data_IF_182155563351
#
_entry.id   IF_182155563351
#
_cell.length_a   1.000
_cell.length_b   1.000
_cell.length_c   1.000
_cell.angle_alpha   90.00
_cell.angle_beta   90.00
_cell.angle_gamma   90.00
#
_symmetry.space_group_name_H-M   'P 1'
#
loop_
_entity.id
_entity.type
_entity.pdbx_description
1 polymer ?
#
# COMPACT_ATOMS: atom_id res chain seq x y z
N UNK A 1 3.00 -15.89 7.00
CA UNK A 1 3.12 -16.79 6.24
C UNK A 1 5.02 -16.33 4.99
N UNK A 2 5.46 -17.34 4.60
CA UNK A 2 6.27 -16.74 3.51
C UNK A 2 6.08 -16.68 2.46
N UNK A 3 6.41 -16.06 1.69
CA UNK A 3 5.98 -15.78 0.13
C UNK A 3 7.66 -16.00 -0.58
N UNK A 4 7.57 -16.82 -1.39
CA UNK A 4 9.09 -17.61 -1.75
C UNK A 4 8.94 -17.72 -3.66
N UNK A 5 7.55 -17.34 -4.32
CA UNK A 5 7.85 -17.16 -5.84
C UNK A 5 6.88 -16.13 -6.26
N UNK A 6 6.99 -15.54 -7.40
CA UNK A 6 5.59 -14.59 -8.20
C UNK A 6 4.37 -15.64 -7.84
N UNK A 7 4.34 -16.49 -8.67
CA UNK A 7 2.55 -17.10 -8.12
C UNK A 7 2.26 -17.07 -7.03
N UNK A 8 3.30 -17.25 -5.44
CA UNK A 8 2.85 -17.28 -4.47
C UNK A 8 2.36 -16.39 -4.03
N UNK A 9 3.27 -14.89 -4.57
CA UNK A 9 3.09 -13.71 -4.36
C UNK A 9 1.42 -12.92 -4.92
N UNK A 10 1.50 -13.69 -6.61
CA UNK A 10 -0.31 -13.55 -6.92
C UNK A 10 -1.44 -13.97 -6.32
N UNK A 11 -0.93 -15.23 -6.09
CA UNK A 11 -2.28 -15.69 -5.01
C UNK A 11 -2.24 -14.86 -3.83
N UNK A 12 -1.36 -14.67 -3.13
CA UNK A 12 -1.81 -13.53 -2.12
C UNK A 12 -2.40 -12.32 -2.10
N UNK A 13 -2.12 -12.01 -3.41
CA UNK A 13 -2.66 -10.67 -3.34
C UNK A 13 -4.02 -10.53 -4.03
N UNK A 14 -4.31 -11.92 -4.84
CA UNK A 14 -5.64 -12.12 -5.22
C UNK A 14 -6.48 -12.57 -3.84
N UNK A 15 -5.88 -13.36 -3.03
CA UNK A 15 -6.88 -13.86 -1.96
C UNK A 15 -6.94 -12.47 -1.06
N UNK A 16 -6.10 -11.61 -1.00
CA UNK A 16 -6.32 -10.18 0.07
C UNK A 16 -7.27 -9.10 -0.68
N UNK A 17 -7.47 -9.24 -2.07
CA UNK A 17 -8.75 -8.37 -2.65
C UNK A 17 -10.27 -9.00 -2.79
N UNK A 18 -10.07 -10.56 -2.76
CA UNK A 18 -11.06 -11.69 -3.26
C UNK A 18 -12.43 -11.09 -2.02
N UNK A 19 -11.66 -11.46 -0.55
CA UNK A 19 -13.01 -11.30 0.38
C UNK A 19 -13.49 -9.96 1.04
N UNK A 20 -12.46 -8.95 -0.01
CA UNK A 20 -12.98 -7.75 0.21
C UNK A 20 -13.68 -6.99 -0.84
N UNK A 21 -13.39 -7.45 -2.15
CA UNK A 21 -14.61 -7.26 -2.84
C UNK A 21 -16.10 -8.02 -2.93
N UNK A 22 -15.90 -9.02 -2.04
CA UNK A 22 -17.01 -9.77 -2.23
C UNK A 22 -17.65 -8.79 -0.57
N UNK A 23 -17.24 -8.95 0.53
CA UNK A 23 -17.65 -8.11 1.45
C UNK A 23 -18.37 -6.38 0.91
N UNK A 24 -17.78 -5.45 -0.34
CA UNK A 24 -17.68 -4.44 -0.36
C UNK A 24 -19.14 -4.44 -1.36
N UNK A 25 -19.22 -5.76 -2.33
CA UNK A 25 -20.48 -6.08 -3.29
C UNK A 25 -21.58 -6.53 -2.26
N UNK A 26 -21.60 -7.38 -1.00
CA UNK A 26 -22.79 -7.41 -0.21
C UNK A 26 -22.78 -6.14 0.58
N UNK A 27 -22.56 -5.35 0.91
CA UNK A 27 -22.96 -3.99 1.51
C UNK A 27 -23.34 -3.39 0.43
N UNK A 28 -23.15 -3.07 -0.70
CA UNK A 28 -23.53 -2.50 -2.17
C UNK A 28 -24.80 -3.16 -2.66
N UNK A 29 -25.05 -3.95 -2.92
CA UNK A 29 -26.30 -4.99 -2.93
C UNK A 29 -27.92 -4.62 -1.92
N UNK A 30 -26.85 -4.52 -0.27
CA UNK A 30 -27.89 -3.80 0.81
C UNK A 30 -28.07 -2.77 0.51
N UNK A 31 -27.11 -1.76 0.06
CA UNK A 31 -27.77 -0.47 -0.25
C UNK A 31 -28.71 -0.26 -1.17
N UNK A 32 -28.44 -1.13 -1.99
CA UNK A 32 -29.50 -1.16 -3.64
C UNK A 32 -30.68 -1.64 -3.15
N UNK A 33 -30.91 -3.08 -2.27
CA UNK A 33 -32.07 -3.36 -1.78
C UNK A 33 -33.03 -3.02 -0.81
N UNK A 34 -32.70 -1.47 0.02
CA UNK A 34 -33.23 -0.75 0.61
C UNK A 34 -33.91 0.37 -0.05
N UNK A 35 -34.58 1.24 0.83
CA UNK A 35 -35.06 2.31 0.35
C UNK A 35 -35.01 3.49 1.88
N UNK A 36 -35.43 4.74 1.20
CA UNK A 36 -35.68 5.63 2.64
C UNK A 36 -33.95 5.58 3.82
N UNK A 37 -34.89 6.05 4.93
CA UNK A 37 -33.92 6.37 6.22
C UNK A 37 -32.92 4.77 6.05
N UNK A 38 -33.53 3.99 5.89
CA UNK A 38 -32.56 2.70 6.25
C UNK A 38 -31.37 2.41 5.18
N UNK A 39 -31.65 3.18 3.84
CA UNK A 39 -30.73 2.85 2.56
C UNK A 39 -29.76 4.08 3.07
N UNK A 40 -30.17 5.01 3.66
CA UNK A 40 -29.30 6.64 3.63
C UNK A 40 -28.02 5.68 5.29
N UNK A 41 -29.02 5.12 6.46
CA UNK A 41 -28.27 4.39 7.10
C UNK A 41 -27.02 3.52 6.81
N UNK A 42 -27.43 2.80 5.64
CA UNK A 42 -26.75 1.62 5.05
C UNK A 42 -25.36 2.06 3.68
N UNK A 43 -25.99 3.56 3.12
CA UNK A 43 -24.84 4.27 2.39
C UNK A 43 -23.64 4.54 3.29
N UNK A 44 -24.14 5.44 4.88
CA UNK A 44 -23.18 5.82 5.50
C UNK A 44 -22.33 4.74 5.76
N UNK A 45 -22.78 3.47 6.55
CA UNK A 45 -22.49 2.28 6.53
C UNK A 45 -21.19 2.00 5.90
N UNK A 46 -21.14 1.67 4.37
CA UNK A 46 -20.85 1.40 3.37
C UNK A 46 -19.77 2.82 2.93
N UNK A 47 -19.65 3.95 3.25
CA UNK A 47 -18.67 4.68 3.19
C UNK A 47 -17.46 4.31 4.21
N UNK A 48 -17.99 4.37 5.56
CA UNK A 48 -17.20 4.13 6.46
C UNK A 48 -15.94 2.47 5.70
N UNK A 49 -16.64 1.68 5.50
CA UNK A 49 -16.44 -0.06 5.06
C UNK A 49 -15.56 0.49 3.78
N UNK A 50 -15.83 0.87 2.71
CA UNK A 50 -15.22 1.63 1.20
C UNK A 50 -13.82 1.93 2.18
N UNK A 51 -13.75 2.85 2.82
CA UNK A 51 -12.66 3.60 3.23
C UNK A 51 -11.59 2.14 3.89
N UNK A 52 -12.04 1.40 4.78
CA UNK A 52 -11.55 0.58 5.98
C UNK A 52 -10.89 -0.27 4.58
N UNK A 53 -11.90 -0.92 3.71
CA UNK A 53 -11.29 -1.65 2.70
C UNK A 53 -10.07 -1.14 1.80
N UNK A 54 -10.13 0.11 1.67
CA UNK A 54 -9.38 1.12 1.29
C UNK A 54 -7.97 0.34 2.05
N UNK A 55 -7.74 1.63 3.13
CA UNK A 55 -6.57 1.34 3.76
C UNK A 55 -6.11 -0.05 4.31
N UNK A 56 -7.10 -1.05 5.04
CA UNK A 56 -6.74 -1.86 5.09
C UNK A 56 -5.69 -2.78 3.70
N UNK A 57 -6.50 -3.00 2.30
CA UNK A 57 -6.51 -3.21 0.95
C UNK A 57 -4.76 -2.81 0.92
N UNK A 58 -4.34 -1.45 1.19
CA UNK A 58 -3.53 -0.81 0.55
C UNK A 58 -2.08 -1.44 1.63
N UNK A 59 -2.77 -1.86 2.89
CA UNK A 59 -1.60 -2.53 4.05
C UNK A 59 -1.28 -3.79 3.56
N UNK A 60 -2.36 -4.56 3.61
CA UNK A 60 -2.17 -5.80 3.19
C UNK A 60 -1.23 -5.98 2.01
N UNK A 61 -1.97 -5.55 0.78
CA UNK A 61 -0.83 -5.82 -0.54
C UNK A 61 0.72 -5.67 -0.02
N UNK A 62 0.90 -4.32 0.67
CA UNK A 62 2.14 -3.77 0.52
C UNK A 62 2.92 -4.88 1.28
N UNK A 63 2.42 -5.43 2.28
CA UNK A 63 2.55 -6.36 3.74
C UNK A 63 3.28 -7.67 2.58
N UNK A 64 2.48 -8.23 1.84
CA UNK A 64 2.98 -9.40 0.46
C UNK A 64 3.79 -8.66 0.22
N UNK A 65 4.12 -8.06 -0.30
CA UNK A 65 4.74 -7.70 -1.72
C UNK A 65 6.36 -7.71 -0.94
N UNK A 66 6.16 -6.74 0.44
CA UNK A 66 7.86 -7.05 1.20
C UNK A 66 7.92 -7.89 1.85
N UNK A 67 7.04 -9.26 2.01
CA UNK A 67 7.05 -10.51 2.77
C UNK A 67 7.40 -10.98 1.25
N UNK A 68 7.41 -11.00 0.37
CA UNK A 68 7.86 -11.35 -1.00
C UNK A 68 9.77 -10.85 -1.30
N UNK A 69 9.96 -9.57 -2.00
CA UNK A 69 11.29 -9.36 -1.53
C UNK A 69 12.05 -9.33 -0.42
N UNK A 70 11.55 -9.66 1.27
CA UNK A 70 12.52 -10.42 1.97
C UNK A 70 12.72 -11.39 1.89
N UNK A 71 11.76 -12.08 1.31
CA UNK A 71 12.31 -13.89 1.31
C UNK A 71 13.05 -14.21 0.29
N UNK A 72 13.38 -13.00 -0.54
CA UNK A 72 14.64 -13.02 -1.77
C UNK A 72 15.64 -12.74 -1.40
N UNK A 73 15.94 -12.36 -0.51
CA UNK A 73 17.29 -11.78 0.58
C UNK A 73 17.77 -11.06 -0.72
N UNK A 74 17.78 -10.03 -1.59
CA UNK A 74 18.40 -9.64 -2.08
C UNK A 74 19.55 -9.27 -1.51
N UNK A 75 20.89 -8.95 -2.80
CA UNK A 75 21.75 -8.01 -1.83
C UNK A 75 21.84 -6.72 -2.14
N UNK A 76 22.12 -5.96 -0.84
CA UNK A 76 21.91 -4.36 -0.62
C UNK A 76 22.21 -4.12 -2.16
N UNK A 77 23.24 -3.71 -2.58
CA UNK A 77 23.57 -3.39 -3.94
C UNK A 77 22.71 -3.29 -5.42
N UNK A 78 21.95 -4.57 -5.19
CA UNK A 78 20.88 -4.36 -6.43
C UNK A 78 19.42 -4.07 -5.93
N UNK A 79 19.25 -3.21 -4.56
CA UNK A 79 18.29 -3.01 -4.88
C UNK A 79 17.92 -1.50 -5.03
N UNK A 80 16.47 -1.20 -5.27
CA UNK A 80 16.46 0.27 -6.16
C UNK A 80 16.63 0.94 -4.46
N UNK A 81 16.84 1.89 -4.55
CA UNK A 81 17.00 3.12 -3.59
C UNK A 81 15.98 2.88 -2.65
N UNK A 82 14.63 3.22 -2.78
CA UNK A 82 13.83 3.44 -1.60
C UNK A 82 13.78 1.74 -1.18
N UNK A 83 13.75 0.86 -1.65
CA UNK A 83 13.52 -0.66 -1.06
C UNK A 83 14.75 -0.49 -0.30
N UNK A 84 16.20 -0.55 -0.66
CA UNK A 84 17.07 0.19 0.29
C UNK A 84 17.38 0.65 1.24
N UNK A 85 16.46 2.01 1.35
CA UNK A 85 16.20 2.84 2.56
C UNK A 85 15.36 1.84 3.64
N UNK A 86 14.15 1.04 3.33
CA UNK A 86 13.60 0.36 4.03
C UNK A 86 14.49 -0.99 4.78
N UNK A 87 15.34 -1.18 3.96
CA UNK A 87 16.41 -2.74 4.28
C UNK A 87 16.78 -1.83 5.50
N UNK A 88 17.20 -1.04 5.47
CA UNK A 88 18.51 -0.08 6.43
C UNK A 88 17.77 0.81 7.22
N UNK A 89 16.25 0.95 7.60
CA UNK A 89 16.06 1.80 7.91
C UNK A 89 16.15 1.78 9.66
N UNK A 90 16.26 0.59 10.39
CA UNK A 90 16.63 0.39 11.51
C UNK A 90 18.07 0.72 12.04
N UNK A 91 18.70 0.38 10.46
CA UNK A 91 20.40 0.69 10.69
C UNK A 91 20.66 2.46 10.82
N UNK A 92 19.53 3.19 9.92
CA UNK A 92 19.66 5.04 10.40
C UNK A 92 18.92 5.05 11.44
N UNK A 93 17.94 4.57 12.05
CA UNK A 93 17.68 4.83 13.75
C UNK A 93 18.32 4.78 14.73
N UNK A 94 18.99 3.53 14.12
CA UNK A 94 20.63 3.45 15.11
C UNK A 94 21.30 4.59 15.23
N UNK A 95 21.76 4.93 14.24
CA UNK A 95 22.72 5.96 13.89
C UNK A 95 22.15 7.40 13.94
N UNK A 96 20.88 7.69 13.60
CA UNK A 96 20.56 8.95 14.46
C UNK A 96 20.42 9.52 15.80
N UNK A 97 19.88 7.99 16.97
CA UNK A 97 20.12 7.89 17.61
C UNK A 97 21.86 8.34 18.63
N UNK A 98 22.53 7.61 18.01
CA UNK A 98 24.12 7.35 18.39
C UNK A 98 25.32 8.39 17.92
N UNK A 99 25.09 9.36 16.72
CA UNK A 99 25.47 10.21 15.89
C UNK A 99 26.52 10.02 15.70
N UNK A 100 27.58 8.33 15.49
CA UNK A 100 28.58 7.86 15.62
C UNK A 100 29.20 7.86 13.64
N UNK A 101 30.36 7.80 13.31
CA UNK A 101 31.35 7.60 12.01
C UNK A 101 30.94 6.84 12.23
N UNK A 102 31.34 5.57 13.35
CA UNK A 102 31.73 4.04 12.78
C UNK A 102 30.31 3.64 12.35
N UNK A 103 29.07 4.26 12.81
CA UNK A 103 27.83 3.75 12.75
C UNK A 103 27.14 4.01 11.08
N UNK A 104 27.97 5.48 10.36
CA UNK A 104 27.56 5.63 9.24
C UNK A 104 28.49 4.39 8.56
N UNK A 105 29.58 4.57 9.10
CA UNK A 105 30.74 3.41 7.90
C UNK A 105 30.44 2.01 7.95
N UNK A 106 29.49 1.84 8.79
CA UNK A 106 28.89 -0.02 9.20
C UNK A 106 28.17 0.17 8.07
N UNK A 107 26.66 1.21 7.93
CA UNK A 107 26.12 1.25 6.73
C UNK A 107 26.52 1.25 5.78
N UNK A 108 27.21 2.18 4.87
CA UNK A 108 28.58 2.47 3.67
C UNK A 108 29.01 1.25 3.22
N UNK A 109 29.87 0.45 4.19
CA UNK A 109 30.00 -0.76 4.01
C UNK A 109 29.19 -2.41 3.64
N UNK A 110 27.89 -1.95 4.18
CA UNK A 110 27.46 -2.63 4.08
C UNK A 110 26.47 -3.00 2.51
N UNK A 111 26.81 -1.58 2.23
CA UNK A 111 25.55 -1.56 1.06
C UNK A 111 26.63 -1.30 -0.31
N UNK A 112 28.02 -1.46 -0.12
CA UNK A 112 28.97 -1.74 -0.74
C UNK A 112 29.60 -2.61 -1.23
N UNK A 113 29.51 -3.58 0.13
CA UNK A 113 29.94 -5.51 0.45
C UNK A 113 29.08 -6.55 -0.63
N UNK A 114 28.41 -5.74 -1.83
CA UNK A 114 27.67 -6.32 -2.32
C UNK A 114 27.58 -7.77 -2.70
N UNK A 115 28.50 -8.85 -2.15
CA UNK A 115 28.13 -10.20 -2.37
C UNK A 115 28.48 -10.73 -1.09
N UNK A 116 28.23 -10.04 0.43
CA UNK A 116 28.39 -10.81 1.54
C UNK A 116 27.12 -10.10 2.37
N UNK A 117 26.84 -9.30 1.77
CA UNK A 117 25.54 -8.65 2.70
C UNK A 117 24.36 -8.64 2.00
N UNK A 118 22.78 -9.36 2.70
CA UNK A 118 22.01 -9.25 2.03
C UNK A 118 20.86 -8.79 2.95
N UNK A 119 20.29 -8.16 2.28
CA UNK A 119 18.93 -7.72 3.05
C UNK A 119 17.86 -8.38 3.44
N UNK A 120 17.95 -7.81 4.80
CA UNK A 120 16.85 -8.07 5.90
C UNK A 120 15.87 -7.32 5.46
N UNK A 121 14.94 -7.46 5.25
CA UNK A 121 13.68 -6.43 5.34
C UNK A 121 12.73 -7.25 6.90
N UNK A 122 13.06 -6.27 7.66
CA UNK A 122 12.10 -6.23 8.98
C UNK A 122 10.83 -6.44 8.24
N UNK A 123 9.88 -7.26 8.94
CA UNK A 123 7.96 -6.77 8.64
C UNK A 123 8.30 -5.36 9.16
N UNK A 124 8.29 -4.12 8.37
CA UNK A 124 7.91 -2.84 8.93
C UNK A 124 6.44 -3.38 9.82
N UNK A 125 6.61 -2.44 10.89
CA UNK A 125 5.26 -2.26 11.79
C UNK A 125 4.45 -1.68 10.62
N UNK A 126 3.65 -2.22 10.17
CA UNK A 126 2.86 -1.78 9.06
C UNK A 126 2.64 -0.41 8.45
N UNK A 127 2.92 0.38 6.99
CA UNK A 127 2.85 1.25 6.69
C UNK A 127 2.10 1.90 7.35
N UNK A 128 2.66 3.15 8.28
CA UNK A 128 2.29 3.59 9.30
C UNK A 128 1.62 5.16 8.53
N UNK A 129 -0.16 4.48 8.19
CA UNK A 129 -0.83 5.22 7.38
C UNK A 129 -1.45 6.60 8.06
N UNK A 130 -0.54 7.04 9.03
CA UNK A 130 -0.63 8.06 9.91
C UNK A 130 -1.50 8.62 10.51
N UNK A 131 -2.70 7.22 10.54
CA UNK A 131 -4.17 7.49 10.72
C UNK A 131 -4.95 6.96 10.09
N UNK A 132 -4.57 7.80 8.66
CA UNK A 132 -5.60 8.63 7.55
C UNK A 132 -4.71 8.24 6.44
N UNK A 133 -4.91 7.36 4.88
CA UNK A 133 -4.84 6.94 3.92
C UNK A 133 -4.91 7.86 3.15
N UNK A 134 -4.23 9.17 3.43
CA UNK A 134 -4.58 10.38 2.23
C UNK A 134 -3.96 10.25 1.27
N UNK A 135 -4.13 11.04 -0.14
CA UNK A 135 -3.25 11.43 -1.11
C UNK A 135 -1.76 11.15 -0.95
N UNK A 136 -1.54 11.88 0.43
CA UNK A 136 0.19 12.45 0.67
C UNK A 136 0.97 10.73 1.17
N UNK A 137 -0.01 10.24 1.81
CA UNK A 137 0.59 9.25 2.89
C UNK A 137 0.42 8.20 1.92
N UNK A 138 -0.08 7.90 0.98
CA UNK A 138 0.03 6.83 -0.56
C UNK A 138 0.82 7.23 -0.72
N UNK A 139 1.44 8.38 -1.35
CA UNK A 139 2.51 9.08 -2.08
C UNK A 139 3.92 8.33 -1.71
N UNK A 140 3.87 8.32 -0.24
CA UNK A 140 5.04 8.28 0.77
C UNK A 140 4.79 6.77 0.14
N UNK A 141 3.94 6.18 0.43
CA UNK A 141 3.79 4.49 0.54
C UNK A 141 4.33 4.37 -1.50
N UNK A 142 3.69 4.21 -2.44
CA UNK A 142 4.03 4.38 -3.25
C UNK A 142 5.36 4.19 -4.03
N UNK A 143 5.77 5.55 -3.44
CA UNK A 143 7.52 5.69 -3.70
C UNK A 143 8.63 4.94 -2.80
N UNK A 144 7.91 4.49 -1.40
CA UNK A 144 8.92 3.67 -0.39
C UNK A 144 8.78 2.14 -1.51
N UNK A 145 8.23 1.90 -2.43
CA UNK A 145 8.12 0.80 -2.51
C UNK A 145 8.32 0.08 -3.82
N UNK A 146 9.01 1.55 -4.35
CA UNK A 146 9.45 1.70 -5.81
C UNK A 146 8.35 1.21 -6.91
N UNK A 147 7.09 1.83 -6.32
CA UNK A 147 5.93 1.80 -7.28
C UNK A 147 5.61 3.42 -8.16
N UNK A 148 4.47 3.21 -9.05
CA UNK A 148 5.06 4.36 -10.39
C UNK A 148 3.36 5.28 -8.82
N UNK A 149 3.77 6.54 -9.01
CA UNK A 149 3.06 7.45 -7.93
C UNK A 149 1.70 8.14 -9.68
N UNK A 150 1.70 8.28 -10.55
CA UNK A 150 1.51 9.13 -11.84
C UNK A 150 0.12 8.82 -11.83
N UNK A 151 -0.25 7.00 -11.78
CA UNK A 151 -2.04 6.92 -11.80
C UNK A 151 -2.42 7.55 -10.57
N UNK A 152 -2.04 7.79 -9.57
CA UNK A 152 -2.81 8.32 -8.60
C UNK A 152 -3.16 9.79 -8.64
N UNK A 153 -2.13 10.65 -9.17
CA UNK A 153 -2.59 12.34 -9.01
C UNK A 153 -4.17 12.39 -9.48
N UNK A 154 -4.83 12.19 -10.49
CA UNK A 154 -6.18 12.38 -10.88
C UNK A 154 -6.74 12.02 -10.00
N UNK A 155 -6.77 11.29 -8.89
CA UNK A 155 -7.64 10.73 -7.82
C UNK A 155 -7.31 11.28 -6.28
N UNK A 156 -6.18 12.25 -6.38
CA UNK A 156 -5.73 12.99 -5.05
C UNK A 156 -7.06 13.36 -4.63
N UNK A 157 -7.82 14.24 -5.09
CA UNK A 157 -9.27 14.77 -4.23
C UNK A 157 -10.23 13.91 -3.83
N UNK A 158 -10.43 12.75 -4.90
CA UNK A 158 -11.36 11.72 -4.41
C UNK A 158 -10.86 10.83 -3.09
N UNK A 159 -10.10 10.72 -3.26
CA UNK A 159 -8.85 9.91 -2.04
C UNK A 159 -9.21 10.82 -0.45
N UNK A 160 -8.85 12.16 -0.79
CA UNK A 160 -8.66 13.07 0.48
C UNK A 160 -10.13 13.15 1.04
N UNK A 161 -10.98 14.20 0.01
CA UNK A 161 -12.18 14.79 0.20
C UNK A 161 -13.30 13.25 0.51
N UNK A 162 -13.25 13.06 -0.81
CA UNK A 162 -14.82 11.64 -0.86
C UNK A 162 -14.49 10.23 -0.02
N UNK A 163 -13.06 10.02 0.22
CA UNK A 163 -13.11 8.86 1.28
C UNK A 163 -12.48 9.67 2.17
N UNK A 164 -11.51 10.03 2.80
CA UNK A 164 -10.90 10.43 3.88
C UNK A 164 -11.91 11.22 4.98
N UNK A 165 -11.81 12.11 4.02
CA UNK A 165 -12.92 13.19 4.78
C UNK A 165 -14.74 12.97 4.97
N UNK A 166 -14.56 11.97 4.41
CA UNK A 166 -16.14 11.68 4.70
C UNK A 166 -16.46 10.42 5.44
N UNK A 167 -15.69 9.43 5.54
CA UNK A 167 -15.34 8.64 6.52
C UNK A 167 -14.70 9.33 8.13
N UNK A 168 -14.25 10.32 7.81
CA UNK A 168 -13.84 11.02 9.14
C UNK A 168 -15.41 11.42 9.82
N UNK A 169 -15.77 12.30 8.72
CA UNK A 169 -17.11 12.97 9.64
C UNK A 169 -18.35 11.84 9.82
N UNK A 170 -18.49 10.74 9.26
CA UNK A 170 -18.83 9.77 9.52
C UNK A 170 -18.77 9.27 11.04
N UNK A 171 -17.31 8.71 11.11
CA UNK A 171 -16.78 8.02 12.24
C UNK A 171 -16.87 9.31 13.37
N UNK A 172 -16.74 10.79 13.16
CA UNK A 172 -16.93 11.62 14.49
C UNK A 172 -18.52 11.90 14.19
N UNK A 173 -19.33 10.98 13.97
CA UNK A 173 -20.69 11.63 14.36
C UNK A 173 -21.95 12.49 14.19
N UNK A 174 -20.67 13.01 12.79
CA UNK A 174 -21.25 14.15 11.71
C UNK A 174 -23.07 13.19 10.76
N UNK A 175 -23.85 13.93 10.92
CA UNK A 175 -24.59 14.06 9.62
C UNK A 175 -24.04 14.08 7.84
N UNK A 176 -24.03 12.85 7.48
CA UNK A 176 -23.32 14.00 6.14
C UNK A 176 -24.64 12.89 5.12
N UNK A 177 -25.33 13.58 4.48
CA UNK A 177 -26.05 13.06 3.52
C UNK A 177 -25.30 12.67 2.40
N UNK A 178 -25.43 11.26 2.16
CA UNK A 178 -24.38 10.38 0.44
C UNK A 178 -25.43 9.99 -0.12
N UNK A 179 -26.11 10.38 -1.15
CA UNK A 179 -26.38 10.12 -2.27
C UNK A 179 -26.55 8.32 -2.76
N UNK A 180 -27.33 7.68 -3.37
CA UNK A 180 -27.06 6.85 -3.91
C UNK A 180 -25.85 6.61 -5.28
N UNK A 181 -25.68 7.60 -6.15
CA UNK A 181 -24.97 8.31 -6.95
C UNK A 181 -23.67 8.03 -6.84
N UNK A 182 -23.57 8.77 -5.48
CA UNK A 182 -22.14 8.91 -5.21
C UNK A 182 -21.84 7.83 -4.31
N UNK A 183 -22.44 7.54 -3.65
CA UNK A 183 -21.66 5.87 -3.29
C UNK A 183 -21.38 4.87 -4.14
N UNK A 184 -22.16 4.59 -5.17
CA UNK A 184 -21.94 3.79 -6.50
C UNK A 184 -20.30 4.55 -6.89
N UNK A 185 -20.59 5.63 -7.20
CA UNK A 185 -18.96 6.25 -7.84
C UNK A 185 -17.93 5.87 -6.75
N UNK A 186 -18.29 6.29 -5.26
CA UNK A 186 -17.18 6.06 -4.61
C UNK A 186 -16.79 4.38 -4.46
N UNK A 187 -17.72 3.51 -4.19
CA UNK A 187 -17.39 2.50 -4.42
C UNK A 187 -16.78 1.49 -5.68
N UNK A 188 -17.20 2.10 -7.09
CA UNK A 188 -16.30 1.55 -7.79
C UNK A 188 -14.79 2.08 -8.02
N UNK A 189 -14.53 3.45 -7.78
CA UNK A 189 -13.76 4.03 -7.46
C UNK A 189 -12.77 3.32 -6.37
N UNK A 190 -12.76 3.02 -5.51
CA UNK A 190 -12.37 2.10 -4.41
C UNK A 190 -11.81 0.81 -5.18
N UNK A 191 -13.17 0.20 -5.49
CA UNK A 191 -12.62 -1.44 -5.95
C UNK A 191 -11.22 -0.60 -7.01
N UNK A 192 -11.28 0.04 -8.36
CA UNK A 192 -10.54 0.31 -9.61
C UNK A 192 -9.03 0.83 -8.72
N UNK A 193 -9.22 1.06 -7.93
CA UNK A 193 -7.72 2.04 -6.58
C UNK A 193 -6.88 0.79 -6.59
N UNK A 194 -7.73 -0.41 -5.46
CA UNK A 194 -7.59 -1.59 -5.09
C UNK A 194 -6.68 -2.33 -5.92
N UNK A 195 -7.24 -2.08 -7.47
CA UNK A 195 -6.77 -2.86 -8.73
C UNK A 195 -5.89 -2.69 -8.96
N UNK A 196 -5.67 -1.22 -9.17
CA UNK A 196 -4.32 -0.61 -9.96
C UNK A 196 -2.91 -0.57 -8.67
N UNK A 197 -3.70 -0.67 -7.77
CA UNK A 197 -2.04 -0.68 -6.64
C UNK A 197 -1.66 -2.30 -6.84
N UNK A 198 -2.63 -3.32 -6.78
CA UNK A 198 -2.14 -4.46 -7.24
C UNK A 198 -1.48 -5.02 -8.67
N UNK A 199 -2.11 -4.05 -9.37
CA UNK A 199 -1.42 -4.40 -10.56
C UNK A 199 -0.14 -4.05 -10.60
N UNK A 200 0.20 -2.78 -9.81
CA UNK A 200 1.76 -2.16 -9.97
C UNK A 200 2.37 -2.93 -9.28
N UNK A 201 2.40 -3.26 -8.37
CA UNK A 201 3.39 -4.85 -7.10
C UNK A 201 3.10 -5.81 -8.69
N UNK A 202 2.41 -6.27 -9.16
CA UNK A 202 2.40 -7.52 -10.52
C UNK A 202 3.71 -7.44 -11.41
N UNK A 203 3.57 -5.84 -11.95
CA UNK A 203 3.96 -5.53 -13.09
C UNK A 203 5.60 -4.89 -12.70
N UNK A 204 5.71 -5.25 -11.05
CA UNK A 204 7.52 -5.14 -10.84
C UNK A 204 8.15 -6.37 -11.10
N UNK A 205 7.05 -7.09 -9.77
CA UNK A 205 7.78 -9.06 -9.85
C UNK A 205 8.00 -9.64 -10.67
N UNK A 206 7.03 -9.33 -11.87
CA UNK A 206 7.13 -10.51 -12.68
C UNK A 206 8.49 -10.16 -13.53
N UNK A 207 9.09 -9.01 -14.40
CA UNK A 207 10.04 -8.62 -14.46
C UNK A 207 11.37 -8.54 -13.86
N UNK A 208 11.54 -8.61 -12.12
CA UNK A 208 12.28 -8.15 -11.44
C UNK A 208 12.79 -7.13 -11.64
N UNK A 209 11.70 -6.22 -11.83
CA UNK A 209 12.29 -4.22 -11.90
C UNK A 209 12.73 -3.82 -10.20
N UNK A 210 12.29 -4.90 -9.32
CA UNK A 210 12.88 -4.46 -7.82
C UNK A 210 14.39 -4.32 -7.65
N UNK A 211 15.09 -4.95 -8.78
CA UNK A 211 16.24 -5.06 -8.51
C UNK A 211 17.06 -4.17 -10.02
N UNK A 212 18.58 -3.65 -9.51
CA UNK A 212 19.08 -2.55 -10.01
C UNK A 212 20.15 -3.68 -10.50
N UNK A 213 19.87 -4.86 -11.00
CA UNK A 213 20.86 -5.57 -11.75
C UNK A 213 20.46 -6.39 -13.26
N UNK A 214 19.18 -5.45 -13.64
CA UNK A 214 18.98 -6.07 -15.01
C UNK A 214 18.30 -4.55 -15.87
N UNK A 215 18.81 -3.37 -15.33
CA UNK A 215 18.22 -1.95 -15.82
C UNK A 215 19.30 -1.48 -16.23
N UNK A 216 19.93 -1.55 -17.60
CA UNK A 216 21.20 -0.67 -18.05
C UNK A 216 20.93 0.42 -17.34
N UNK A 217 22.10 1.11 -16.87
CA UNK A 217 22.59 2.40 -17.46
C UNK A 217 21.92 3.41 -18.48
N UNK A 218 20.97 3.46 -18.71
CA UNK A 218 20.71 4.27 -19.97
C UNK A 218 19.21 5.19 -20.10
N UNK A 219 18.74 6.48 -20.21
CA UNK A 219 18.45 7.40 -20.51
C UNK A 219 17.33 7.79 -18.97
#
# INVERSE_FOLDING_TARGET
MRIHTAEQLEEALDSELAWRRKELTDVHSSVHGNVGSTQSMLIRAGVALLYAHWEGGIKGLCAHYLTFIGTSRPKYNTLAAPLLAIALHKDFRKHWEARSLEYTLEIINRVRDGAGSRAKFVPLPTIDTKSNLTSSVLREVVISLWLNYAPFLLREKFIDESLVGQRNAIAHGEYLAVDISKYDSMHSSVLSLLDDFRTQISNIVAPKKFSVGLQDQSA
#
